data_IF_644529488163
#
_entry.id   IF_644529488163
#
_cell.length_a   1.000
_cell.length_b   1.000
_cell.length_c   1.000
_cell.angle_alpha   90.00
_cell.angle_beta   90.00
_cell.angle_gamma   90.00
#
_symmetry.space_group_name_H-M   'P 1'
#
loop_
_entity.id
_entity.type
_entity.pdbx_description
1 polymer ?
#
# COMPACT_ATOMS: atom_id res chain seq x y z
N UNK A 1 -10.63 -20.88 -0.38
CA UNK A 1 -9.54 -19.81 0.17
C UNK A 1 -10.80 -18.62 -0.27
N UNK A 2 -11.49 -18.04 0.75
CA UNK A 2 -11.92 -16.79 0.55
C UNK A 2 -10.95 -15.74 0.17
N UNK A 3 -11.45 -15.17 -1.04
CA UNK A 3 -10.49 -13.78 -1.29
C UNK A 3 -10.45 -12.70 -0.46
N UNK A 4 -9.87 -11.92 0.15
CA UNK A 4 -10.33 -10.90 0.80
C UNK A 4 -10.09 -9.80 -0.14
N UNK A 5 -10.77 -8.98 -0.21
CA UNK A 5 -11.10 -7.88 -1.12
C UNK A 5 -9.19 -7.08 -0.63
N UNK A 6 -8.55 -6.74 -1.64
CA UNK A 6 -7.75 -5.47 -2.32
C UNK A 6 -7.86 -4.54 -2.29
N UNK A 7 -7.04 -3.67 -1.12
CA UNK A 7 -7.37 -2.54 -1.57
C UNK A 7 -5.74 -1.43 -1.80
N UNK A 8 -6.16 -1.20 -2.98
CA UNK A 8 -4.99 -0.31 -3.72
C UNK A 8 -4.98 0.78 -3.17
N UNK A 9 -3.89 1.69 -2.99
CA UNK A 9 -3.60 3.34 -2.36
C UNK A 9 -2.98 3.76 -3.38
N UNK A 10 -3.38 4.73 -4.01
CA UNK A 10 -2.02 5.58 -4.77
C UNK A 10 -1.87 6.62 -3.71
N UNK A 11 -0.76 6.56 -3.65
CA UNK A 11 0.09 7.80 -3.26
C UNK A 11 0.32 6.83 -1.47
N UNK A 12 1.36 7.83 -1.24
CA UNK A 12 2.24 6.98 -0.01
C UNK A 12 2.76 8.08 1.17
N UNK A 13 1.76 9.52 1.02
CA UNK A 13 1.96 10.11 2.11
C UNK A 13 1.07 10.05 3.61
N UNK A 14 1.16 11.03 4.17
CA UNK A 14 0.42 10.75 5.19
C UNK A 14 -1.09 10.27 5.19
N UNK A 15 -2.41 10.40 4.06
CA UNK A 15 -2.90 10.25 4.18
C UNK A 15 -3.15 8.83 3.66
N UNK A 16 -2.42 8.51 2.47
CA UNK A 16 -2.28 7.11 1.85
C UNK A 16 -1.85 5.97 3.03
N UNK A 17 -1.05 6.32 3.47
CA UNK A 17 -0.34 5.05 4.87
C UNK A 17 -1.36 5.33 5.92
N UNK A 18 -2.12 6.02 6.29
CA UNK A 18 -3.33 6.29 7.52
C UNK A 18 -3.80 5.33 7.09
N UNK A 19 -4.83 5.07 5.62
CA UNK A 19 -5.51 4.64 5.07
C UNK A 19 -4.77 2.94 4.82
N UNK A 20 -4.05 2.66 4.61
CA UNK A 20 -3.26 1.60 4.34
C UNK A 20 -3.04 0.65 5.47
N UNK A 21 -3.02 1.41 6.62
CA UNK A 21 -2.77 0.95 7.82
C UNK A 21 -4.50 0.57 8.55
N UNK A 22 -5.42 1.46 8.22
CA UNK A 22 -6.72 1.22 8.71
C UNK A 22 -7.37 -0.25 7.94
N UNK A 23 -7.09 -0.07 6.58
CA UNK A 23 -7.53 -1.21 6.40
C UNK A 23 -6.46 -2.13 6.10
N UNK A 24 -5.63 -2.75 6.55
CA UNK A 24 -5.06 -3.86 7.01
C UNK A 24 -5.60 -3.67 8.11
N UNK A 25 -5.59 -3.39 8.90
CA UNK A 25 -6.39 -3.13 10.81
C UNK A 25 -8.01 -4.04 10.47
N UNK A 26 -8.63 -4.03 9.21
CA UNK A 26 -10.01 -3.85 9.13
C UNK A 26 -9.75 -5.57 8.59
N UNK A 27 -8.94 -6.08 8.05
CA UNK A 27 -8.65 -7.70 7.56
C UNK A 27 -8.51 -7.21 5.76
N UNK A 28 -8.30 -6.06 5.68
CA UNK A 28 -8.27 -6.26 3.75
C UNK A 28 -6.58 -6.64 3.34
N UNK A 29 -6.63 -7.20 2.39
CA UNK A 29 -4.90 -7.49 1.97
C UNK A 29 -4.91 -5.68 1.07
N UNK A 30 -4.20 -5.70 1.71
CA UNK A 30 -3.42 -3.80 1.20
C UNK A 30 -2.05 -4.14 0.40
N UNK A 31 -1.98 -2.80 -0.61
CA UNK A 31 -0.93 -2.71 -1.45
C UNK A 31 -1.25 -1.14 -1.34
N UNK A 32 0.21 -0.84 -1.27
CA UNK A 32 0.76 0.86 -1.66
C UNK A 32 1.65 1.32 -3.03
N UNK A 33 1.05 2.50 -3.67
CA UNK A 33 1.68 2.52 -4.89
C UNK A 33 1.98 4.04 -4.73
N UNK A 34 3.46 4.39 -4.88
CA UNK A 34 3.65 5.97 -5.43
C UNK A 34 4.35 5.92 -6.16
N UNK A 35 4.11 7.13 -7.07
CA UNK A 35 5.19 7.30 -8.27
C UNK A 35 6.34 7.94 -7.79
N UNK A 36 6.51 8.70 -6.57
CA UNK A 36 7.88 9.32 -6.12
C UNK A 36 8.30 8.61 -5.31
N UNK A 37 9.22 8.87 -4.65
CA UNK A 37 10.24 8.68 -3.65
C UNK A 37 9.11 8.46 -1.87
N UNK A 38 9.01 7.27 -1.20
CA UNK A 38 8.22 7.25 -0.23
C UNK A 38 9.40 7.74 1.14
N UNK A 39 8.98 8.72 1.54
CA UNK A 39 9.60 9.52 2.35
C UNK A 39 9.97 8.01 3.50
N UNK A 40 11.31 7.59 4.20
CA UNK A 40 11.56 6.81 4.99
C UNK A 40 10.82 6.26 6.66
N UNK A 41 10.24 8.45 7.14
CA UNK A 41 9.62 7.47 7.74
C UNK A 41 8.22 6.61 7.88
N UNK A 42 7.36 6.71 6.54
CA UNK A 42 6.11 6.26 5.86
C UNK A 42 6.70 4.85 5.22
N UNK A 43 7.72 4.69 5.13
CA UNK A 43 8.58 3.04 4.71
C UNK A 43 8.58 2.52 5.52
N UNK A 44 8.53 2.98 6.49
CA UNK A 44 8.84 1.85 8.16
C UNK A 44 8.03 1.60 8.47
N UNK A 45 6.59 2.44 8.27
CA UNK A 45 5.33 2.25 8.96
C UNK A 45 4.92 1.15 8.59
N UNK A 46 5.06 1.39 6.79
CA UNK A 46 4.35 0.15 5.71
C UNK A 46 4.91 -1.23 5.90
N UNK A 47 6.69 -1.39 6.30
CA UNK A 47 7.40 -2.66 6.61
C UNK A 47 6.88 -2.98 8.15
N UNK A 48 7.07 -2.07 8.55
CA UNK A 48 6.40 -2.14 10.62
C UNK A 48 5.16 -3.24 10.65
N UNK A 49 3.83 -2.85 9.35
CA UNK A 49 3.02 -3.07 9.26
C UNK A 49 2.82 -4.18 8.26
N UNK A 50 3.55 -4.81 8.06
CA UNK A 50 3.92 -6.00 6.85
C UNK A 50 2.62 -5.34 5.32
N UNK A 51 3.11 -4.25 5.15
CA UNK A 51 2.24 -3.83 3.88
C UNK A 51 2.86 -3.70 2.83
N UNK A 52 2.48 -4.15 1.82
CA UNK A 52 3.35 -4.34 0.27
C UNK A 52 3.32 -2.96 -0.07
N UNK A 53 4.39 -2.70 -0.70
CA UNK A 53 4.50 -0.98 -1.67
C UNK A 53 5.39 -1.33 -2.64
N UNK A 54 4.99 -0.26 -3.41
CA UNK A 54 5.84 0.04 -4.77
C UNK A 54 6.05 1.40 -4.16
N UNK A 55 7.19 2.14 -5.07
CA UNK A 55 7.79 3.36 -5.30
C UNK A 55 8.83 3.58 -6.59
N UNK A 56 8.27 4.74 -7.12
CA UNK A 56 8.92 5.21 -8.41
C UNK A 56 8.65 4.73 -9.11
N UNK A 57 7.28 3.92 -9.30
CA UNK A 57 6.32 3.57 -10.32
C UNK A 57 4.84 3.15 -9.90
N UNK A 58 4.13 2.98 -10.81
CA UNK A 58 2.80 2.33 -11.00
C UNK A 58 2.75 0.89 -11.18
N UNK A 59 4.40 0.37 -12.12
CA UNK A 59 3.85 -0.76 -12.39
C UNK A 59 3.06 -1.76 -11.83
N UNK A 60 3.84 -2.07 -10.80
CA UNK A 60 3.16 -3.23 -10.04
C UNK A 60 1.85 -2.98 -9.64
N UNK A 61 1.04 -2.07 -9.51
CA UNK A 61 -0.74 -2.06 -9.49
C UNK A 61 -0.87 -2.26 -11.04
N UNK A 62 -0.89 -1.87 -12.03
CA UNK A 62 -1.03 -2.12 -13.37
C UNK A 62 -0.84 -3.42 -13.25
N UNK A 63 -0.23 -4.52 -13.00
CA UNK A 63 0.27 -5.74 -13.23
C UNK A 63 -1.13 -6.75 -12.42
N UNK A 64 -1.48 -5.96 -10.98
CA UNK A 64 -2.41 -6.79 -9.99
C UNK A 64 -3.38 -6.47 -10.50
N UNK A 65 -3.99 -5.26 -11.67
CA UNK A 65 -5.27 -5.27 -11.99
C UNK A 65 -5.84 -5.60 -13.17
N UNK A 66 -4.86 -6.57 -13.77
CA UNK A 66 -4.97 -7.21 -14.83
C UNK A 66 -5.47 -8.87 -14.72
#
# INVERSE_FOLDING_TARGET
MIKNKLIIVLGAGESGVGTAVLAAKQGFDVFVSDFGKIKDNYRNILIKKNISFEEGSHNTVLEIMK
#
